data_IF_606065197408
#
_entry.id   IF_606065197408
#
_cell.length_a   1.000
_cell.length_b   1.000
_cell.length_c   1.000
_cell.angle_alpha   90.00
_cell.angle_beta   90.00
_cell.angle_gamma   90.00
#
_symmetry.space_group_name_H-M   'P 1'
#
loop_
_entity.id
_entity.type
_entity.pdbx_description
1 polymer ?
#
# COMPACT_ATOMS: atom_id res chain seq x y z
N UNK A 1 12.92 -25.67 -15.28
CA UNK A 1 12.62 -24.04 -15.85
C UNK A 1 12.23 -23.75 -14.57
N UNK A 2 12.83 -22.86 -14.58
CA UNK A 2 12.59 -21.56 -13.24
C UNK A 2 11.51 -21.30 -13.17
N UNK A 3 10.08 -21.28 -12.42
CA UNK A 3 8.68 -20.66 -12.19
C UNK A 3 9.16 -18.87 -11.68
N UNK A 4 8.90 -17.95 -12.61
CA UNK A 4 8.84 -16.57 -12.10
C UNK A 4 7.91 -16.37 -10.97
N UNK A 5 8.13 -15.95 -9.88
CA UNK A 5 6.90 -15.49 -8.45
C UNK A 5 6.09 -14.26 -9.36
N UNK A 6 4.77 -14.31 -9.31
CA UNK A 6 4.10 -13.66 -9.87
C UNK A 6 3.63 -12.60 -8.25
N UNK A 7 3.40 -11.98 -8.82
CA UNK A 7 2.89 -10.53 -7.66
C UNK A 7 1.50 -10.54 -7.08
N UNK A 8 0.67 -11.27 -5.84
CA UNK A 8 -0.35 -10.83 -5.30
C UNK A 8 -1.00 -9.80 -5.07
N UNK A 9 -1.70 -9.14 -5.97
CA UNK A 9 -2.27 -7.85 -5.63
C UNK A 9 -2.82 -8.21 -4.26
N UNK A 10 -3.89 -8.78 -4.43
CA UNK A 10 -4.91 -8.75 -3.26
C UNK A 10 -3.99 -9.08 -2.08
N UNK A 11 -3.42 -10.30 -1.59
CA UNK A 11 -2.56 -10.33 -0.51
C UNK A 11 -1.35 -9.21 -0.17
N UNK A 12 -1.24 -8.38 -0.98
CA UNK A 12 0.09 -7.56 -1.27
C UNK A 12 -1.39 -6.15 -0.24
N UNK A 13 -2.55 -6.07 -0.98
CA UNK A 13 -3.15 -5.01 -0.74
C UNK A 13 -3.49 -5.42 0.78
N UNK A 14 -3.59 -6.58 0.94
CA UNK A 14 -4.39 -7.08 2.62
C UNK A 14 -2.85 -6.18 3.56
N UNK A 15 -1.78 -6.60 3.68
CA UNK A 15 -0.81 -6.44 3.97
C UNK A 15 -1.07 -4.89 4.67
N UNK A 16 -0.64 -3.96 3.47
CA UNK A 16 -0.72 -3.19 3.33
C UNK A 16 -2.02 -2.29 4.60
N UNK A 17 -2.74 -2.57 4.22
CA UNK A 17 -3.96 -2.50 5.21
C UNK A 17 -3.94 -3.29 6.64
N UNK A 18 -2.85 -4.15 6.91
CA UNK A 18 -2.62 -4.75 8.22
C UNK A 18 -1.71 -3.85 8.49
N UNK A 19 -0.80 -3.52 8.02
CA UNK A 19 0.41 -2.71 8.67
C UNK A 19 0.55 -1.33 8.75
N UNK A 20 -0.64 -0.85 8.42
CA UNK A 20 -1.11 0.38 8.51
C UNK A 20 -2.00 0.77 9.56
N UNK A 21 -2.41 -0.48 10.16
CA UNK A 21 -3.58 -0.78 11.17
C UNK A 21 -2.46 -0.89 12.28
N UNK A 22 -1.51 -1.64 12.14
CA UNK A 22 -0.74 -1.92 13.10
C UNK A 22 0.16 -0.70 13.50
N UNK A 23 0.56 -0.15 12.53
CA UNK A 23 1.14 1.72 12.62
C UNK A 23 0.11 2.20 13.57
N UNK A 24 -1.58 1.80 13.53
CA UNK A 24 -2.27 3.13 14.20
C UNK A 24 -2.48 4.06 13.08
N UNK A 25 -2.13 4.12 11.62
CA UNK A 25 -2.93 5.03 10.75
C UNK A 25 -3.85 4.59 10.29
N UNK A 26 -5.03 6.26 10.20
CA UNK A 26 -5.92 5.99 9.05
C UNK A 26 -5.84 6.08 7.59
N UNK A 27 -6.59 5.76 6.82
CA UNK A 27 -6.04 5.98 5.22
C UNK A 27 -6.03 7.50 5.09
N UNK A 28 -6.67 8.21 5.94
CA UNK A 28 -6.01 9.48 5.98
C UNK A 28 -4.91 9.91 6.17
N UNK A 29 -4.63 9.79 7.28
CA UNK A 29 -3.50 9.78 7.79
C UNK A 29 -1.84 9.61 6.23
N UNK A 30 -2.82 7.96 6.03
CA UNK A 30 -1.72 8.20 4.59
C UNK A 30 -1.64 8.90 3.67
N UNK A 31 -2.95 9.43 3.21
CA UNK A 31 -3.29 10.47 2.27
C UNK A 31 -2.54 11.99 2.64
N UNK A 32 -2.49 12.17 3.64
CA UNK A 32 -2.10 13.49 4.38
C UNK A 32 -0.31 13.19 4.03
N UNK A 33 0.05 12.08 4.26
CA UNK A 33 1.73 11.33 4.33
C UNK A 33 2.06 12.00 2.86
N UNK A 34 1.37 11.54 1.79
CA UNK A 34 1.56 10.99 0.49
C UNK A 34 1.37 12.37 -0.30
N UNK A 35 0.53 13.30 0.06
CA UNK A 35 -0.01 14.46 -0.21
C UNK A 35 -1.11 14.53 -1.48
N UNK A 36 -2.07 13.05 -1.32
CA UNK A 36 -3.21 12.71 -2.42
C UNK A 36 -4.12 13.53 -2.02
N UNK A 37 -4.64 14.39 -3.12
CA UNK A 37 -6.05 14.90 -2.80
C UNK A 37 -7.12 14.03 -2.34
N UNK A 38 -6.91 12.85 -2.68
CA UNK A 38 -8.28 12.22 -2.31
C UNK A 38 -7.55 10.62 -2.08
N UNK A 39 -8.10 9.66 -1.09
CA UNK A 39 -7.83 8.48 -0.48
C UNK A 39 -8.07 7.51 -1.61
N UNK A 40 -8.26 7.65 -3.37
CA UNK A 40 -8.51 6.48 -4.15
C UNK A 40 -7.37 5.54 -4.31
N UNK A 41 -6.23 6.03 -4.30
CA UNK A 41 -5.04 5.21 -4.76
C UNK A 41 -5.01 4.41 -3.86
N UNK A 42 -4.74 5.04 -2.51
CA UNK A 42 -4.83 4.34 -1.00
C UNK A 42 -5.86 3.30 -0.88
N UNK A 43 -7.05 3.15 -1.66
CA UNK A 43 -7.80 1.86 -1.41
C UNK A 43 -7.77 1.00 -2.17
N UNK A 44 -7.32 1.55 -3.57
CA UNK A 44 -7.07 0.91 -4.85
C UNK A 44 -5.67 -0.20 -4.57
N UNK A 45 -4.45 0.05 -3.84
CA UNK A 45 -3.83 -0.72 -3.44
C UNK A 45 -4.11 -1.45 -2.54
N UNK A 46 -4.86 -0.90 -1.25
CA UNK A 46 -5.54 -2.06 -0.20
C UNK A 46 -6.34 -3.10 -1.06
N UNK A 47 -6.92 -2.99 -1.90
CA UNK A 47 -8.05 -3.75 -2.42
C UNK A 47 -7.28 -4.88 -4.10
N UNK A 48 -6.24 -4.37 -4.23
CA UNK A 48 -5.48 -5.22 -5.06
C UNK A 48 -5.62 -4.90 -6.36
N UNK A 49 -6.39 -3.72 -6.88
CA UNK A 49 -6.28 -3.06 -8.35
C UNK A 49 -5.68 -2.31 -8.82
N UNK A 50 -4.85 -2.23 -7.89
CA UNK A 50 -3.30 -1.10 -8.00
C UNK A 50 -2.42 -1.32 -7.64
N UNK A 51 -0.96 -1.63 -7.95
CA UNK A 51 0.28 -1.18 -7.00
C UNK A 51 0.66 0.07 -6.73
N UNK A 52 1.56 0.57 -6.25
CA UNK A 52 2.03 1.71 -5.96
C UNK A 52 2.96 1.72 -6.65
N UNK A 53 3.84 2.73 -7.33
CA UNK A 53 4.57 3.04 -7.80
C UNK A 53 5.86 2.66 -6.60
N UNK A 54 6.98 2.76 -7.72
CA UNK A 54 8.36 2.36 -6.63
C UNK A 54 8.58 3.57 -6.10
N UNK A 55 8.26 4.58 -5.82
CA UNK A 55 8.63 5.92 -4.99
C UNK A 55 7.29 5.63 -3.96
N UNK A 56 6.40 5.54 -4.14
CA UNK A 56 5.11 5.33 -2.85
C UNK A 56 5.50 3.86 -2.29
N UNK A 57 6.45 3.34 -2.90
CA UNK A 57 6.45 1.92 -2.14
C UNK A 57 7.87 2.01 -0.67
N UNK A 58 8.74 2.85 -1.64
CA UNK A 58 9.62 3.02 -0.60
C UNK A 58 9.36 4.02 0.59
N UNK A 59 8.32 5.10 0.64
CA UNK A 59 7.44 5.86 1.22
C UNK A 59 6.54 4.72 2.49
N UNK A 60 6.06 4.36 1.66
CA UNK A 60 5.08 2.98 2.70
C UNK A 60 6.09 2.17 3.47
N UNK A 61 7.30 1.53 3.16
CA UNK A 61 8.06 0.84 3.87
C UNK A 61 8.68 2.17 4.49
N UNK A 62 9.12 3.21 4.70
CA UNK A 62 9.56 3.98 5.62
C UNK A 62 8.47 4.51 6.76
N UNK A 63 7.22 4.35 6.15
CA UNK A 63 6.09 4.74 7.54
C UNK A 63 5.38 3.74 7.69
N UNK A 64 4.92 2.73 7.14
CA UNK A 64 4.71 1.31 7.98
C UNK A 64 5.67 0.40 8.80
N UNK A 65 7.10 0.45 8.73
CA UNK A 65 7.64 -0.34 9.30
C UNK A 65 8.16 0.03 10.44
#
# INVERSE_FOLDING_TARGET
MMAIPSIDMEATGRNITRLRQQAGLTVRDLQEIFGFTTPQAIYKWQHGTAMPAIDNLVVLAAVLN
#
